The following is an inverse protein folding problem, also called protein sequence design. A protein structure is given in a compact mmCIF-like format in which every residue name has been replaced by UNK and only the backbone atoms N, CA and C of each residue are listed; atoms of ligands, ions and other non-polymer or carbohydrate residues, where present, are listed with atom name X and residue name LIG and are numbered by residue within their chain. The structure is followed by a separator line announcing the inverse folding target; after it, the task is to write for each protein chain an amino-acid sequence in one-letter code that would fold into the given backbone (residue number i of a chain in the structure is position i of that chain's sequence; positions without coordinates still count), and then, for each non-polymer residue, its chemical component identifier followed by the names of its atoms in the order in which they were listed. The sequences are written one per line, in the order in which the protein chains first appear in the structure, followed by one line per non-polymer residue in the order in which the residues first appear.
data_IF_598137902394
#
_entry.id   IF_598137902394
#
_cell.length_a   1.000
_cell.length_b   1.000
_cell.length_c   1.000
_cell.angle_alpha   90.00
_cell.angle_beta   90.00
_cell.angle_gamma   90.00
#
_symmetry.space_group_name_H-M   'P 1'
#
loop_
_entity.id
_entity.type
_entity.pdbx_description
1 polymer ?
#
# COMPACT_ATOMS: atom_id res chain seq x y z
N UNK A 1 -26.28 -6.92 -3.80
CA UNK A 1 -25.71 -7.38 -4.80
C UNK A 1 -24.52 -6.32 -4.96
N UNK A 2 -23.35 -6.80 -5.55
CA UNK A 2 -22.25 -5.84 -5.30
C UNK A 2 -22.70 -5.04 -6.36
N UNK A 3 -22.41 -3.59 -6.49
CA UNK A 3 -22.55 -2.79 -7.87
C UNK A 3 -20.76 -3.18 -8.25
N UNK A 4 -20.75 -3.25 -9.60
CA UNK A 4 -19.70 -2.88 -10.41
C UNK A 4 -19.52 -2.16 -11.06
N UNK A 5 -18.35 -1.20 -11.34
CA UNK A 5 -18.19 -0.03 -12.69
C UNK A 5 -16.96 -0.23 -13.29
N UNK A 6 -16.72 0.61 -14.21
CA UNK A 6 -15.45 0.39 -14.67
C UNK A 6 -14.99 1.73 -14.51
N UNK A 7 -13.71 2.10 -14.98
CA UNK A 7 -12.87 3.16 -14.83
C UNK A 7 -11.14 3.24 -15.35
N UNK A 8 -11.06 4.34 -15.53
CA UNK A 8 -9.53 4.35 -16.12
C UNK A 8 -8.58 4.58 -14.86
N UNK A 9 -7.43 3.45 -14.59
CA UNK A 9 -6.89 2.91 -13.61
C UNK A 9 -5.25 2.62 -14.40
N UNK A 10 -3.66 3.73 -14.42
CA UNK A 10 -2.48 3.98 -15.09
C UNK A 10 -2.88 3.14 -16.61
N UNK A 11 -3.85 3.83 -16.99
CA UNK A 11 -3.85 4.18 -18.56
C UNK A 11 -4.81 3.13 -19.16
N UNK A 12 -5.38 1.87 -18.29
CA UNK A 12 -6.17 0.71 -18.70
C UNK A 12 -7.55 0.76 -18.14
N UNK A 13 -8.53 -0.04 -18.53
CA UNK A 13 -9.98 0.06 -18.03
C UNK A 13 -10.14 -1.07 -17.27
N UNK A 14 -10.25 -0.38 -15.84
CA UNK A 14 -10.27 -1.69 -14.85
C UNK A 14 -11.92 -1.73 -14.22
N UNK A 15 -11.87 -2.99 -13.79
CA UNK A 15 -13.30 -3.57 -12.92
C UNK A 15 -13.03 -2.87 -11.57
N UNK A 16 -14.19 -2.51 -11.06
CA UNK A 16 -13.84 -2.43 -9.15
C UNK A 16 -15.24 -2.42 -8.77
N UNK A 17 -15.20 -2.87 -7.70
CA UNK A 17 -16.62 -2.86 -6.67
C UNK A 17 -17.37 -1.15 -6.39
N UNK A 18 -17.62 -0.52 -6.90
CA UNK A 18 -18.43 0.85 -6.58
C UNK A 18 -18.04 1.10 -5.39
N UNK A 19 -18.02 0.08 -4.22
CA UNK A 19 -18.34 0.62 -2.90
C UNK A 19 -16.33 0.84 -2.79
N UNK A 20 -15.92 0.23 -3.05
CA UNK A 20 -14.28 0.30 -3.46
C UNK A 20 -13.14 1.01 -4.28
N UNK A 21 -14.12 1.91 -4.65
CA UNK A 21 -13.49 2.68 -6.00
C UNK A 21 -12.82 3.84 -5.14
N UNK A 22 -11.46 3.95 -5.48
CA UNK A 22 -10.63 5.31 -5.19
C UNK A 22 -10.21 4.91 -2.73
N UNK A 23 -11.15 4.00 -2.71
CA UNK A 23 -10.56 3.68 -1.38
C UNK A 23 -9.32 2.63 -0.58
N UNK A 24 -8.82 2.45 -1.75
CA UNK A 24 -7.33 2.13 -1.35
C UNK A 24 -6.51 2.60 -0.26
N UNK A 25 -6.21 3.84 -0.44
CA UNK A 25 -5.29 4.16 0.31
C UNK A 25 -6.01 4.13 2.05
N UNK A 26 -7.35 3.86 1.84
CA UNK A 26 -8.04 3.57 3.75
C UNK A 26 -7.90 2.12 3.99
N UNK A 27 -7.71 1.08 2.81
CA UNK A 27 -7.30 -0.08 3.32
C UNK A 27 -6.43 -0.28 3.43
N UNK A 28 -5.18 0.23 2.66
CA UNK A 28 -4.08 -0.64 2.83
C UNK A 28 -3.03 -0.04 3.44
N UNK A 29 -1.98 -0.84 4.26
CA UNK A 29 -1.56 -0.55 5.23
C UNK A 29 0.02 0.28 4.74
N UNK A 30 0.20 -0.03 3.88
CA UNK A 30 1.55 0.68 3.25
C UNK A 30 1.16 2.15 3.82
N UNK A 31 -0.23 3.03 3.13
CA UNK A 31 -0.53 4.21 3.77
C UNK A 31 -0.58 5.23 5.31
N UNK A 32 -0.75 3.52 5.89
CA UNK A 32 -0.55 3.66 7.17
C UNK A 32 0.76 4.04 7.93
N UNK A 33 2.08 3.57 7.28
CA UNK A 33 2.96 2.86 7.44
C UNK A 33 4.42 4.23 7.92
N UNK A 34 5.18 4.52 8.93
CA UNK A 34 5.90 5.25 8.63
C UNK A 34 7.15 5.16 7.82
N UNK A 35 7.20 3.89 7.36
CA UNK A 35 8.36 3.45 5.72
C UNK A 35 7.75 4.10 4.56
N UNK A 36 6.80 3.72 4.29
CA UNK A 36 6.14 4.25 3.24
C UNK A 36 6.40 5.86 2.67
N UNK A 37 7.20 6.35 1.41
CA UNK A 37 7.75 7.27 1.39
C UNK A 37 7.64 7.78 -0.23
N UNK A 38 6.38 7.72 -1.01
CA UNK A 38 5.99 7.43 -2.22
C UNK A 38 7.10 8.60 -2.51
N UNK A 39 7.26 8.77 -3.94
CA UNK A 39 8.54 9.68 -4.94
C UNK A 39 9.72 9.62 -4.62
N UNK A 40 10.04 8.80 -3.69
CA UNK A 40 11.46 8.65 -3.47
C UNK A 40 11.86 6.99 -3.28
N UNK A 41 12.02 6.74 -4.25
CA UNK A 41 12.32 5.21 -4.68
C UNK A 41 13.41 4.67 -3.47
N UNK A 42 14.20 5.33 -3.79
CA UNK A 42 15.54 4.51 -2.94
C UNK A 42 15.87 4.81 -1.05
N UNK A 43 14.59 5.29 -0.85
CA UNK A 43 14.30 5.47 0.67
C UNK A 43 12.81 4.87 0.88
N UNK A 44 11.92 4.79 -0.17
CA UNK A 44 10.87 3.94 0.23
C UNK A 44 10.74 2.52 0.60
N UNK A 45 9.58 2.30 1.00
CA UNK A 45 9.96 0.47 1.39
C UNK A 45 9.76 -0.07 0.10
N UNK A 46 10.76 -1.37 0.68
CA UNK A 46 11.22 -2.27 -0.63
C UNK A 46 9.50 -2.53 -1.20
N UNK A 47 8.90 -3.26 -0.19
CA UNK A 47 7.75 -4.23 -0.51
C UNK A 47 6.62 -3.08 -1.45
N UNK A 48 6.74 -2.16 -0.73
CA UNK A 48 5.47 -0.53 -1.50
C UNK A 48 5.91 -0.75 -2.75
N UNK A 49 7.34 -0.41 -3.00
CA UNK A 49 7.64 -0.40 -4.08
C UNK A 49 7.65 -1.43 -5.18
N UNK A 50 7.73 -2.34 -4.55
CA UNK A 50 7.34 -3.97 -5.76
C UNK A 50 5.81 -3.87 -5.82
N UNK A 51 5.03 -3.50 -4.83
CA UNK A 51 3.73 -3.80 -5.18
C UNK A 51 3.15 -2.54 -6.27
N UNK A 52 3.80 -1.28 -5.96
CA UNK A 52 3.66 -0.39 -6.78
C UNK A 52 3.74 -0.68 -8.08
N UNK A 53 4.84 -1.38 -8.46
CA UNK A 53 5.49 -2.02 -9.84
C UNK A 53 4.52 -3.34 -10.41
N UNK A 54 3.82 -3.97 -9.37
CA UNK A 54 3.32 -4.65 -9.98
C UNK A 54 1.52 -4.34 -10.08
N UNK A 55 1.30 -3.27 -9.17
CA UNK A 55 0.03 -2.44 -9.87
C UNK A 55 0.10 -1.55 -11.15
N UNK A 56 1.11 -1.09 -11.18
CA UNK A 56 1.00 -0.59 -13.02
C UNK A 56 1.52 -1.95 -14.20
N UNK A 57 2.43 -2.62 -13.97
CA UNK A 57 2.72 -4.08 -15.07
C UNK A 57 1.30 -4.71 -14.82
N UNK A 58 0.50 -4.95 -14.08
CA UNK A 58 -0.50 -5.67 -13.80
C UNK A 58 -2.26 -4.60 -14.17
N UNK A 59 -2.25 -3.54 -14.14
CA UNK A 59 -3.45 -2.27 -14.50
C UNK A 59 -4.23 -2.75 -13.36
N UNK A 60 -3.70 -2.60 -12.05
CA UNK A 60 -4.61 -3.37 -10.91
C UNK A 60 -4.15 -2.50 -9.89
N UNK A 61 -5.11 -2.59 -8.17
CA UNK A 61 -4.97 -2.52 -7.36
C UNK A 61 -4.62 -3.22 -6.57
N UNK A 62 -3.61 -3.22 -5.69
CA UNK A 62 -3.28 -4.32 -4.05
C UNK A 62 -3.21 -3.60 -3.02
N UNK A 63 -4.01 -3.74 -1.75
CA UNK A 63 -4.06 -3.73 -1.03
C UNK A 63 -3.54 -4.14 -0.04
N UNK A 64 -2.50 -3.80 0.65
CA UNK A 64 -1.51 -4.75 1.54
C UNK A 64 -2.18 -4.78 3.10
N UNK A 65 -3.12 -5.81 3.01
CA UNK A 65 -4.15 -5.92 4.65
C UNK A 65 -2.53 -6.35 5.57
N UNK A 66 -1.69 -6.86 5.45
CA UNK A 66 -0.25 -7.59 6.39
C UNK A 66 0.80 -7.77 6.35
N UNK A 67 1.20 -7.18 7.26
CA UNK A 67 2.84 -7.03 7.20
C UNK A 67 3.73 -7.20 7.77
N UNK A 68 5.06 -7.54 8.01
CA UNK A 68 5.77 -8.10 8.95
C UNK A 68 6.94 -7.22 9.27
N UNK A 69 6.83 -6.09 8.42
CA UNK A 69 7.23 -4.40 8.32
C UNK A 69 6.39 -3.21 8.88
N UNK A 70 4.81 -3.91 9.08
CA UNK A 70 4.42 -2.44 9.49
C UNK A 70 5.08 -1.88 10.79
N UNK A 71 5.16 -0.41 10.82
CA UNK A 71 5.68 0.60 11.45
C UNK A 71 4.29 1.51 11.52
N UNK A 72 3.84 1.53 12.76
CA UNK A 72 2.82 3.09 13.32
C UNK A 72 4.01 3.54 13.70
N UNK A 73 3.96 4.95 13.17
CA UNK A 73 4.51 6.36 14.08
C UNK A 73 4.19 6.29 15.10
N UNK A 74 3.72 6.02 16.67
CA UNK A 74 3.63 6.30 17.78
C UNK A 74 4.44 7.87 17.76
N UNK A 75 4.11 8.85 17.84
CA UNK A 75 4.25 9.64 18.63
C UNK A 75 4.59 9.58 20.03
N UNK A 76 6.00 9.47 20.31
CA UNK A 76 6.59 9.42 21.49
C UNK A 76 7.02 8.34 22.28
N UNK A 77 7.02 7.27 21.26
CA UNK A 77 7.55 5.67 21.77
C UNK A 77 9.59 5.71 21.73
N UNK A 78 9.84 5.41 22.92
CA UNK A 78 11.45 5.35 23.25
C UNK A 78 11.94 4.34 21.86
N UNK A 79 13.57 4.42 21.55
CA UNK A 79 14.23 3.66 20.98
C UNK A 79 14.63 3.07 21.72
N UNK A 80 13.69 1.70 22.02
CA UNK A 80 14.16 0.48 22.36
C UNK A 80 14.59 -0.25 21.23
N UNK A 81 16.02 -0.88 21.59
CA UNK A 81 16.72 -1.76 20.65
C UNK A 81 15.81 -2.85 19.57
N UNK A 82 16.08 -2.71 18.22
CA UNK A 82 15.63 -3.93 17.44
C UNK A 82 16.35 -5.50 17.90
N UNK A 83 15.81 -5.76 18.48
CA UNK A 83 16.31 -7.50 18.48
C UNK A 83 16.28 -7.86 16.93
N UNK A 84 16.99 -7.95 16.42
CA UNK A 84 16.56 -9.00 15.00
C UNK A 84 16.80 -10.56 16.16
N UNK A 85 15.45 -11.07 15.75
CA UNK A 85 15.54 -12.74 16.20
C UNK A 85 17.22 -13.21 14.87
N UNK A 86 17.60 -14.52 15.31
CA UNK A 86 18.97 -14.90 14.49
C UNK A 86 18.67 -15.65 13.06
#
# INVERSE_FOLDING_TARGET
MANFEQYRHHGELVWVNSELKGKHRDHCLCFSCGRFKPGVPETNCPKANLNYAVCIVGGLTLPVYECPNFYKEIANMPKVGLLHPE
#
